data_IF_947036737825
#
_entry.id   IF_947036737825
#
_cell.length_a   1.000
_cell.length_b   1.000
_cell.length_c   1.000
_cell.angle_alpha   90.00
_cell.angle_beta   90.00
_cell.angle_gamma   90.00
#
_symmetry.space_group_name_H-M   'P 1'
#
loop_
_entity.id
_entity.type
_entity.pdbx_description
1 polymer ?
#
# COMPACT_ATOMS: atom_id res chain seq x y z
N UNK A 1 6.72 0.37 -5.55
CA UNK A 1 6.61 0.16 -4.33
C UNK A 1 7.55 -1.29 -4.54
N UNK A 2 7.94 -1.74 -3.69
CA UNK A 2 8.66 -3.23 -3.76
C UNK A 2 8.18 -3.85 -2.79
N UNK A 3 8.22 -5.67 -2.82
CA UNK A 3 7.44 -6.06 -1.74
C UNK A 3 8.45 -6.56 -1.02
N UNK A 4 8.41 -7.00 0.80
CA UNK A 4 9.38 -7.97 1.04
C UNK A 4 8.67 -8.85 2.56
N UNK A 5 9.48 -10.00 2.56
CA UNK A 5 8.87 -10.69 3.40
C UNK A 5 9.98 -10.92 4.46
N UNK A 6 9.68 -10.87 5.94
CA UNK A 6 10.92 -10.73 6.66
C UNK A 6 10.38 -11.96 7.65
N UNK A 7 11.26 -12.91 8.54
CA UNK A 7 10.75 -14.23 9.87
C UNK A 7 10.57 -12.81 10.71
N UNK A 8 10.08 -13.29 11.97
CA UNK A 8 9.84 -12.92 12.82
C UNK A 8 10.94 -13.41 13.96
N UNK A 9 11.84 -14.38 13.74
CA UNK A 9 12.75 -15.04 14.85
C UNK A 9 14.04 -13.86 13.99
N UNK A 10 14.50 -13.10 12.89
CA UNK A 10 15.24 -12.18 12.37
C UNK A 10 15.11 -11.05 12.94
N UNK A 11 13.48 -10.37 13.26
CA UNK A 11 13.86 -9.27 14.04
C UNK A 11 13.08 -9.14 15.42
N UNK A 12 12.62 -10.64 15.93
CA UNK A 12 12.09 -10.63 17.45
C UNK A 12 13.34 -11.28 17.57
N UNK A 13 14.42 -11.12 18.37
CA UNK A 13 15.55 -12.12 18.79
C UNK A 13 16.09 -12.79 19.84
N UNK A 14 15.23 -12.21 20.91
CA UNK A 14 15.54 -12.61 22.15
C UNK A 14 14.40 -12.04 22.78
N UNK A 15 14.05 -12.92 24.84
CA UNK A 15 13.20 -11.88 25.36
C UNK A 15 12.83 -13.24 26.62
N UNK A 16 12.31 -12.33 27.89
CA UNK A 16 11.37 -13.64 28.31
C UNK A 16 9.95 -13.45 28.56
N UNK A 17 9.48 -13.86 28.45
CA UNK A 17 7.69 -13.31 28.04
C UNK A 17 6.98 -13.64 29.69
N UNK A 18 7.55 -14.24 30.82
CA UNK A 18 7.17 -13.80 31.79
C UNK A 18 7.64 -12.39 32.68
N UNK A 19 8.46 -12.12 31.89
CA UNK A 19 9.39 -10.65 32.54
C UNK A 19 8.75 -9.57 31.71
N UNK A 20 7.84 -10.04 30.46
CA UNK A 20 7.28 -8.72 29.43
C UNK A 20 8.79 -8.37 28.70
N UNK A 21 9.82 -8.77 28.88
CA UNK A 21 11.25 -8.07 28.06
C UNK A 21 11.32 -8.86 26.97
N UNK A 22 11.73 -8.04 26.08
CA UNK A 22 11.83 -8.79 24.92
C UNK A 22 13.64 -7.58 23.75
N UNK A 23 13.87 -8.37 22.94
CA UNK A 23 14.72 -7.80 21.94
C UNK A 23 14.49 -7.58 20.35
N UNK A 24 15.07 -6.94 20.04
CA UNK A 24 14.68 -6.56 18.51
C UNK A 24 15.92 -6.34 17.71
N UNK A 25 15.59 -6.68 16.43
CA UNK A 25 17.06 -6.45 15.61
C UNK A 25 16.09 -5.99 14.39
N UNK A 26 16.54 -4.35 14.21
CA UNK A 26 15.55 -3.87 13.07
C UNK A 26 16.57 -3.98 11.07
N UNK A 27 17.46 -4.33 11.55
CA UNK A 27 18.89 -4.38 10.55
C UNK A 27 18.20 -4.91 9.03
N UNK A 28 17.58 -6.13 9.16
CA UNK A 28 16.96 -6.52 7.91
C UNK A 28 15.75 -5.87 7.31
N UNK A 29 15.45 -5.13 8.61
CA UNK A 29 14.23 -4.23 8.16
C UNK A 29 14.29 -2.78 7.20
N UNK A 30 15.47 -2.36 8.14
CA UNK A 30 16.20 -0.95 7.33
C UNK A 30 17.00 -0.67 6.75
N UNK A 31 17.53 -2.26 6.07
CA UNK A 31 18.35 -2.75 5.07
C UNK A 31 17.38 -2.52 3.71
N UNK A 32 16.29 -3.08 3.92
CA UNK A 32 15.10 -3.31 2.90
C UNK A 32 14.60 -2.04 2.44
N UNK A 33 14.04 -0.81 3.91
CA UNK A 33 13.82 0.15 3.53
C UNK A 33 14.48 0.84 2.65
N UNK A 34 15.51 0.97 3.24
CA UNK A 34 16.94 1.63 2.39
C UNK A 34 17.29 1.28 1.17
N UNK A 35 17.09 -0.31 0.20
CA UNK A 35 17.41 -0.50 -0.82
C UNK A 35 15.74 0.30 -1.69
N UNK A 36 15.11 -0.20 -0.93
CA UNK A 36 13.90 0.29 -2.51
C UNK A 36 14.39 2.02 -1.70
N UNK A 37 14.58 2.63 -1.05
CA UNK A 37 14.53 4.43 -1.21
C UNK A 37 15.51 4.67 -2.03
N UNK A 38 16.65 3.83 -2.19
CA UNK A 38 17.67 4.45 -3.11
C UNK A 38 17.33 4.20 -4.35
N UNK A 39 16.70 3.04 -4.64
CA UNK A 39 15.82 3.26 -5.83
C UNK A 39 14.50 3.90 -6.06
N UNK A 40 14.33 4.85 -5.38
CA UNK A 40 13.11 5.80 -4.94
C UNK A 40 11.55 5.25 -4.79
N UNK A 41 11.74 4.09 -4.96
CA UNK A 41 10.67 3.27 -4.13
C UNK A 41 10.52 3.19 -2.57
N UNK A 42 9.34 2.64 -2.34
CA UNK A 42 8.97 2.46 -0.96
C UNK A 42 8.58 1.08 -0.75
N UNK A 43 8.44 0.56 0.17
CA UNK A 43 8.48 -1.06 0.52
C UNK A 43 7.11 -1.02 1.10
N UNK A 44 6.46 -2.18 0.98
CA UNK A 44 5.37 -2.98 1.26
C UNK A 44 5.92 -4.04 1.61
N UNK A 45 5.86 -4.34 3.24
CA UNK A 45 6.07 -5.91 3.42
C UNK A 45 5.29 -6.51 4.55
N UNK A 46 5.41 -8.21 4.95
CA UNK A 46 5.13 -9.04 5.78
C UNK A 46 5.95 -9.62 6.68
N UNK A 47 5.67 -9.85 7.75
CA UNK A 47 6.22 -10.48 8.93
C UNK A 47 5.99 -11.59 9.14
N UNK A 48 5.93 -12.90 8.75
CA UNK A 48 5.71 -14.27 9.24
C UNK A 48 6.14 -14.77 10.48
N UNK A 49 5.42 -15.63 11.15
CA UNK A 49 5.99 -17.17 11.62
C UNK A 49 6.37 -18.27 11.23
N UNK A 50 5.24 -18.84 10.41
CA UNK A 50 4.79 -20.26 9.73
C UNK A 50 4.77 -19.99 8.13
N UNK A 51 5.66 -20.58 7.37
CA UNK A 51 5.98 -19.73 5.94
C UNK A 51 6.13 -21.52 5.47
N UNK A 52 5.39 -22.02 5.21
CA UNK A 52 5.08 -23.68 4.26
C UNK A 52 6.56 -24.00 3.06
N UNK A 53 7.75 -24.91 3.85
CA UNK A 53 8.72 -25.34 2.69
C UNK A 53 9.88 -24.17 3.34
N UNK A 54 9.79 -22.95 4.36
CA UNK A 54 10.75 -22.20 5.11
C UNK A 54 11.11 -23.02 6.31
N UNK A 55 12.60 -22.60 6.46
CA UNK A 55 13.12 -22.44 8.02
C UNK A 55 12.15 -22.46 8.96
N UNK A 56 11.81 -22.56 10.39
CA UNK A 56 11.16 -22.21 11.33
C UNK A 56 11.00 -20.71 11.73
N UNK A 57 10.49 -19.95 11.47
CA UNK A 57 10.29 -17.89 11.59
C UNK A 57 10.21 -18.30 12.99
N UNK A 58 9.44 -18.71 14.05
CA UNK A 58 9.26 -18.39 15.01
C UNK A 58 10.24 -18.21 16.32
N UNK A 59 10.54 -17.24 17.00
CA UNK A 59 11.41 -16.66 17.47
C UNK A 59 11.91 -18.14 18.99
N UNK A 60 13.62 -18.42 18.65
CA UNK A 60 14.35 -19.46 19.31
C UNK A 60 13.93 -19.01 21.04
N UNK A 61 13.82 -17.95 21.44
CA UNK A 61 13.35 -18.05 22.93
C UNK A 61 12.28 -18.33 23.59
N UNK A 62 11.13 -18.12 22.70
CA UNK A 62 9.66 -18.79 23.00
C UNK A 62 9.37 -20.35 22.66
N UNK A 63 10.32 -20.97 21.95
CA UNK A 63 10.34 -22.52 21.87
C UNK A 63 11.14 -22.89 23.27
N UNK A 64 12.05 -22.28 23.69
CA UNK A 64 13.06 -22.67 24.74
C UNK A 64 12.01 -22.31 25.73
N UNK A 65 11.19 -21.51 26.09
CA UNK A 65 9.83 -21.36 27.02
C UNK A 65 8.63 -22.20 26.88
N UNK A 66 8.95 -22.96 25.62
CA UNK A 66 7.90 -24.32 26.10
C UNK A 66 6.63 -23.93 24.88
N UNK A 67 6.64 -22.87 23.90
CA UNK A 67 5.83 -22.95 23.06
C UNK A 67 5.92 -24.14 22.25
N UNK A 68 4.54 -24.46 22.34
CA UNK A 68 4.38 -25.96 21.47
C UNK A 68 4.18 -25.44 19.83
N UNK A 69 5.37 -26.49 19.09
CA UNK A 69 5.66 -26.52 17.65
C UNK A 69 5.03 -27.29 17.25
N UNK A 70 3.97 -27.65 16.10
CA UNK A 70 3.10 -28.27 15.76
C UNK A 70 3.40 -28.44 14.26
N UNK A 71 4.33 -29.97 13.63
CA UNK A 71 4.38 -30.30 12.11
C UNK A 71 3.59 -30.56 11.16
N UNK A 72 3.37 -30.00 10.18
CA UNK A 72 2.56 -30.11 8.90
C UNK A 72 2.96 -31.01 8.03
N UNK A 73 2.55 -31.40 6.76
CA UNK A 73 3.15 -31.98 5.26
C UNK A 73 2.58 -31.00 4.43
N UNK A 74 1.03 -30.45 4.55
CA UNK A 74 0.61 -29.59 3.96
C UNK A 74 1.01 -28.61 2.70
N UNK A 75 0.83 -28.62 1.55
CA UNK A 75 1.91 -27.43 0.58
C UNK A 75 3.39 -27.91 0.89
N UNK A 76 3.80 -29.29 0.55
CA UNK A 76 5.00 -29.35 0.37
C UNK A 76 5.93 -29.23 1.88
N UNK A 77 5.13 -28.97 2.66
CA UNK A 77 6.04 -28.25 4.10
C UNK A 77 6.84 -29.35 3.97
N UNK A 78 8.30 -29.26 5.06
CA UNK A 78 9.53 -30.42 5.39
C UNK A 78 9.63 -29.69 6.45
N UNK A 79 9.60 -28.26 6.97
CA UNK A 79 10.46 -27.51 7.84
C UNK A 79 9.96 -26.47 8.44
N UNK A 80 8.86 -26.10 7.98
CA UNK A 80 8.71 -24.67 8.64
C UNK A 80 7.33 -25.89 9.54
N UNK A 81 6.80 -24.76 11.27
CA UNK A 81 6.57 -25.56 11.66
C UNK A 81 5.05 -23.91 12.32
N UNK A 82 3.75 -24.90 13.02
CA UNK A 82 2.78 -24.03 13.46
C UNK A 82 3.36 -23.76 14.79
N UNK A 83 3.53 -22.54 15.42
CA UNK A 83 3.38 -22.34 16.65
C UNK A 83 1.82 -22.76 17.04
N UNK A 84 1.50 -23.12 18.65
CA UNK A 84 0.22 -23.07 19.34
C UNK A 84 -0.12 -21.20 19.16
N UNK A 85 -1.39 -20.88 17.91
CA UNK A 85 -1.84 -19.47 18.22
C UNK A 85 -2.43 -18.94 19.07
N UNK A 86 -3.07 -20.32 19.97
CA UNK A 86 -3.65 -19.75 21.66
C UNK A 86 -2.38 -19.37 22.56
N UNK A 87 -0.69 -19.26 22.63
CA UNK A 87 -0.20 -19.99 23.83
C UNK A 87 -0.26 -18.43 24.29
N UNK A 88 -0.55 -18.23 25.85
CA UNK A 88 -0.41 -16.83 26.32
C UNK A 88 0.67 -16.19 26.10
N UNK A 89 1.86 -16.60 25.95
CA UNK A 89 3.69 -16.25 25.96
C UNK A 89 3.55 -15.63 24.55
N UNK A 90 3.19 -16.93 23.56
CA UNK A 90 3.15 -16.12 22.12
C UNK A 90 2.38 -14.71 22.12
N UNK A 91 1.05 -14.66 22.04
CA UNK A 91 0.13 -13.36 22.50
C UNK A 91 1.05 -12.26 23.08
N UNK A 92 1.72 -12.86 24.07
CA UNK A 92 2.29 -11.57 24.72
C UNK A 92 3.62 -10.55 23.94
N UNK A 93 4.34 -12.07 23.51
CA UNK A 93 5.65 -11.56 22.47
C UNK A 93 4.88 -10.84 21.46
N UNK A 94 4.26 -11.01 20.62
CA UNK A 94 3.49 -10.73 19.56
C UNK A 94 3.00 -9.17 19.77
N UNK A 95 2.15 -9.14 20.66
CA UNK A 95 1.76 -7.52 21.00
C UNK A 95 2.89 -6.62 21.39
N UNK A 96 3.54 -7.11 22.21
CA UNK A 96 5.03 -6.42 22.35
C UNK A 96 5.32 -6.20 21.57
N UNK A 97 5.62 -7.08 20.41
CA UNK A 97 6.74 -7.07 18.64
C UNK A 97 5.78 -6.03 18.18
N UNK A 98 4.43 -5.88 18.09
CA UNK A 98 3.83 -4.63 17.09
C UNK A 98 3.54 -3.45 17.47
N UNK A 99 3.96 -3.53 18.55
CA UNK A 99 4.06 -1.95 19.30
C UNK A 99 5.59 -1.65 19.11
N UNK A 100 6.62 -2.39 18.98
CA UNK A 100 8.33 -1.70 19.02
C UNK A 100 7.93 -1.97 17.45
N UNK A 101 7.51 -2.16 16.39
CA UNK A 101 7.26 -2.28 14.80
C UNK A 101 7.08 -1.03 15.01
N UNK A 102 5.69 -0.36 15.40
CA UNK A 102 4.93 0.72 15.37
C UNK A 102 6.02 1.83 15.65
N UNK A 103 6.66 1.59 17.07
CA UNK A 103 7.38 2.39 17.29
C UNK A 103 8.26 3.29 16.30
N UNK A 104 8.97 1.85 15.91
CA UNK A 104 10.73 1.68 14.97
C UNK A 104 9.76 2.37 13.80
N UNK A 105 8.47 2.71 12.99
CA UNK A 105 8.59 2.55 11.15
C UNK A 105 6.97 3.47 11.41
N UNK A 106 6.24 3.56 12.52
CA UNK A 106 5.02 4.38 11.64
C UNK A 106 4.89 5.75 11.56
N UNK A 107 4.72 6.19 10.26
CA UNK A 107 4.98 7.25 9.66
C UNK A 107 6.06 7.55 8.69
N UNK A 108 7.20 6.37 9.00
CA UNK A 108 8.23 6.28 7.92
C UNK A 108 7.83 6.17 6.52
N UNK A 109 8.23 7.64 6.09
CA UNK A 109 8.29 7.53 4.30
C UNK A 109 8.49 5.84 3.55
N UNK A 110 9.72 5.64 3.75
CA UNK A 110 9.60 4.75 3.15
C UNK A 110 8.98 3.23 3.27
N UNK A 111 7.76 3.42 3.79
CA UNK A 111 6.98 2.05 3.53
C UNK A 111 6.00 2.41 3.25
N UNK A 112 5.49 2.24 2.62
CA UNK A 112 3.68 2.71 1.58
C UNK A 112 2.77 2.00 3.03
N UNK A 113 3.17 0.45 2.90
CA UNK A 113 2.07 -0.42 3.70
C UNK A 113 2.55 -1.13 4.69
N UNK A 114 1.98 -2.06 5.61
CA UNK A 114 2.36 -3.26 6.54
C UNK A 114 1.41 -4.29 5.86
N UNK A 115 1.55 -5.32 5.70
CA UNK A 115 0.76 -6.42 5.99
C UNK A 115 0.63 -6.57 7.23
N UNK A 116 -0.55 -7.23 8.04
CA UNK A 116 -0.86 -8.25 9.00
C UNK A 116 -0.56 -9.27 9.09
N UNK A 117 0.82 -10.15 9.19
CA UNK A 117 1.08 -11.32 8.86
C UNK A 117 1.62 -11.94 10.13
N UNK A 118 1.60 -11.76 11.65
CA UNK A 118 1.96 -12.46 12.45
C UNK A 118 0.70 -13.22 12.50
N UNK A 119 0.45 -14.19 11.89
CA UNK A 119 -1.15 -15.72 12.57
C UNK A 119 -1.17 -15.82 11.00
N UNK A 120 -1.27 -17.46 11.05
CA UNK A 120 -1.39 -18.37 10.15
C UNK A 120 0.10 -18.22 9.26
N UNK A 121 -0.63 -19.38 7.92
CA UNK A 121 0.19 -19.72 6.94
C UNK A 121 0.61 -19.18 6.63
N UNK A 122 2.13 -18.66 6.06
CA UNK A 122 2.42 -17.37 5.00
C UNK A 122 1.85 -15.91 5.79
N UNK A 123 1.46 -15.68 6.90
CA UNK A 123 1.01 -14.75 7.24
C UNK A 123 -0.17 -14.51 7.07
N UNK A 124 -1.01 -14.80 6.14
CA UNK A 124 -2.62 -14.90 5.57
C UNK A 124 -3.75 -15.04 6.21
N UNK A 125 -3.33 -15.11 8.21
CA UNK A 125 -4.47 -15.62 8.70
C UNK A 125 -5.49 -16.31 8.53
N UNK A 126 -5.21 -17.24 8.26
CA UNK A 126 -5.64 -19.00 8.08
C UNK A 126 -4.54 -19.96 8.29
N UNK A 127 -5.03 -21.15 9.14
CA UNK A 127 -4.43 -22.68 9.00
C UNK A 127 -4.91 -23.37 8.42
N UNK A 128 -5.61 -23.03 7.10
CA UNK A 128 -6.26 -24.05 6.37
C UNK A 128 -5.06 -25.20 5.75
N UNK A 129 -5.13 -26.42 5.57
CA UNK A 129 -6.35 -27.24 6.11
C UNK A 129 -6.64 -27.45 7.67
N UNK A 130 -6.04 -27.11 8.58
CA UNK A 130 -5.72 -27.02 10.38
C UNK A 130 -6.83 -26.12 10.56
N UNK A 131 -8.52 -26.40 10.31
CA UNK A 131 -9.43 -25.04 10.53
C UNK A 131 -10.26 -25.56 11.71
N UNK A 132 -11.49 -24.76 11.38
CA UNK A 132 -12.81 -25.07 12.09
C UNK A 132 -13.37 -26.32 11.25
N UNK A 133 -13.09 -26.42 9.89
CA UNK A 133 -13.25 -27.72 9.14
C UNK A 133 -12.81 -28.74 9.56
N UNK A 134 -12.98 -29.52 10.37
CA UNK A 134 -12.79 -31.16 10.83
C UNK A 134 -12.94 -32.46 9.62
N UNK A 135 -13.85 -31.79 8.86
CA UNK A 135 -13.95 -32.84 8.05
C UNK A 135 -13.30 -33.82 7.10
N UNK A 136 -11.85 -33.22 7.04
CA UNK A 136 -11.22 -33.61 6.07
C UNK A 136 -9.95 -34.85 6.74
N UNK A 137 -10.31 -34.33 8.75
CA UNK A 137 -9.67 -35.43 9.69
C UNK A 137 -8.39 -34.41 9.82
N UNK A 138 -8.37 -33.48 9.53
CA UNK A 138 -7.46 -31.94 10.19
C UNK A 138 -7.37 -31.86 11.52
N UNK A 139 -7.01 -31.46 12.61
CA UNK A 139 -7.07 -30.41 13.84
C UNK A 139 -7.42 -29.35 13.58
N UNK A 140 -8.50 -28.78 14.30
CA UNK A 140 -8.69 -27.05 14.40
C UNK A 140 -7.28 -26.78 15.17
N UNK A 141 -6.48 -25.85 14.14
CA UNK A 141 -5.19 -25.19 14.92
C UNK A 141 -5.25 -23.78 14.69
N UNK A 142 -6.74 -23.21 14.35
CA UNK A 142 -6.91 -21.63 14.79
C UNK A 142 -6.47 -20.77 15.90
N UNK A 143 -6.32 -19.50 15.90
CA UNK A 143 -6.20 -18.41 16.71
C UNK A 143 -7.71 -18.39 16.65
N UNK A 144 -7.95 -18.17 18.27
CA UNK A 144 -9.18 -17.75 19.17
C UNK A 144 -9.10 -16.69 18.33
N UNK A 145 -10.59 -15.67 17.96
CA UNK A 145 -11.36 -14.31 17.79
C UNK A 145 -11.07 -13.64 19.04
N UNK A 146 -10.58 -13.95 20.09
CA UNK A 146 -10.20 -13.52 21.44
C UNK A 146 -8.61 -12.77 21.05
N UNK A 147 -8.26 -13.68 20.62
CA UNK A 147 -6.37 -13.36 20.46
C UNK A 147 -6.05 -12.43 19.11
N UNK A 148 -7.31 -13.34 17.78
CA UNK A 148 -7.19 -12.31 16.59
C UNK A 148 -7.54 -10.76 17.42
N UNK A 149 -8.59 -10.27 17.68
CA UNK A 149 -8.85 -9.27 18.15
C UNK A 149 -7.78 -8.30 19.11
N UNK A 150 -7.03 -9.02 20.09
CA UNK A 150 -5.92 -8.41 20.79
C UNK A 150 -4.99 -7.97 19.27
N UNK A 151 -4.66 -9.06 18.62
CA UNK A 151 -3.60 -8.30 17.80
C UNK A 151 -3.77 -7.10 16.55
N UNK A 152 -5.04 -7.21 16.71
CA UNK A 152 -5.27 -6.42 15.50
C UNK A 152 -6.01 -4.70 16.62
N UNK A 153 -6.33 -4.93 17.38
CA UNK A 153 -6.27 -4.35 18.63
C UNK A 153 -5.18 -3.25 18.41
N UNK A 154 -3.86 -4.37 18.86
CA UNK A 154 -2.20 -3.30 18.99
C UNK A 154 -1.91 -3.51 17.86
N UNK A 155 -2.42 -3.74 16.79
CA UNK A 155 -2.50 -2.95 15.25
C UNK A 155 -2.01 -1.82 14.76
N UNK A 156 -3.65 -1.59 15.25
CA UNK A 156 -4.67 -0.49 15.51
C UNK A 156 -3.66 0.86 16.32
N UNK A 157 -3.18 0.32 17.41
CA UNK A 157 -2.53 1.43 18.09
C UNK A 157 -1.79 1.61 17.70
N UNK A 158 -0.53 0.57 17.49
CA UNK A 158 0.72 0.58 17.23
C UNK A 158 0.48 1.55 15.55
N UNK A 159 -0.28 1.63 15.00
CA UNK A 159 0.45 2.32 13.41
C UNK A 159 -0.90 3.28 13.45
N UNK A 160 -0.65 4.40 13.56
CA UNK A 160 -1.42 5.51 13.08
C UNK A 160 -1.47 6.24 11.97
N UNK A 161 0.04 6.28 11.12
CA UNK A 161 -0.01 7.27 10.20
C UNK A 161 0.05 6.22 9.13
N UNK A 162 0.78 4.73 9.00
CA UNK A 162 1.20 3.77 7.90
C UNK A 162 0.19 2.92 7.85
N UNK A 163 -0.72 2.58 6.91
CA UNK A 163 -1.72 2.03 7.26
C UNK A 163 -0.94 0.27 6.82
N UNK A 164 -2.26 -0.39 8.01
CA UNK A 164 -1.94 -1.85 8.34
C UNK A 164 -2.97 -2.34 7.33
N UNK A 165 -2.83 -3.55 6.34
CA UNK A 165 -3.74 -4.28 5.69
C UNK A 165 -3.97 -5.95 6.11
N UNK A 166 -5.17 -6.77 5.60
CA UNK A 166 -4.86 -7.89 6.47
C UNK A 166 -5.57 -8.83 5.20
N UNK A 167 -5.39 -10.19 4.97
CA UNK A 167 -5.63 -10.80 4.01
C UNK A 167 -6.69 -10.97 3.57
N UNK A 168 -7.90 -11.27 4.47
CA UNK A 168 -9.59 -11.30 4.81
C UNK A 168 -9.76 -10.60 5.17
N UNK A 169 -11.57 -9.75 4.57
CA UNK A 169 -11.82 -9.53 6.19
C UNK A 169 -12.60 -10.12 7.15
N UNK A 170 -11.83 -10.16 8.18
CA UNK A 170 -11.50 -11.01 9.23
C UNK A 170 -12.98 -11.14 9.86
N UNK A 171 -13.05 -12.28 11.27
CA UNK A 171 -14.37 -12.42 11.44
C UNK A 171 -14.13 -11.41 12.74
N UNK A 172 -13.39 -10.64 12.68
CA UNK A 172 -13.65 -9.03 13.74
C UNK A 172 -14.67 -7.93 13.51
N UNK A 173 -15.60 -8.19 14.20
CA UNK A 173 -16.66 -7.14 13.77
C UNK A 173 -16.10 -6.01 14.61
N UNK A 174 -15.09 -6.20 15.79
CA UNK A 174 -14.59 -4.76 16.33
C UNK A 174 -13.78 -4.13 15.33
N UNK A 175 -12.81 -4.34 14.72
CA UNK A 175 -11.80 -4.00 14.06
C UNK A 175 -11.81 -3.95 12.92
N UNK A 176 -13.07 -4.78 12.06
CA UNK A 176 -13.04 -4.72 10.37
C UNK A 176 -12.83 -3.36 10.09
N UNK A 177 -13.25 -2.71 10.37
CA UNK A 177 -13.29 -1.05 9.36
C UNK A 177 -11.91 0.00 9.60
N UNK A 178 -11.09 -0.70 10.74
CA UNK A 178 -9.90 -0.23 10.99
C UNK A 178 -8.65 -0.37 10.07
N UNK A 179 -8.91 -1.55 9.24
CA UNK A 179 -7.35 -1.95 8.02
C UNK A 179 -8.44 -1.74 6.89
N UNK A 180 -6.84 -1.62 5.92
CA UNK A 180 -7.11 -2.18 4.62
C UNK A 180 -7.05 -3.54 4.34
N UNK A 181 -7.34 -4.31 3.21
CA UNK A 181 -7.24 -5.95 2.67
C UNK A 181 -6.56 -6.01 1.52
N UNK A 182 -5.98 -7.44 1.15
CA UNK A 182 -4.91 -7.56 0.42
C UNK A 182 -5.64 -9.02 0.22
N UNK A 183 -5.69 -9.05 -1.31
CA UNK A 183 -6.25 -10.87 -1.58
C UNK A 183 -4.90 -11.06 -2.37
N UNK A 184 -4.50 -12.21 -1.67
CA UNK A 184 -3.33 -12.64 -2.06
C UNK A 184 -3.43 -13.98 -3.22
N UNK A 185 -5.10 -14.14 -3.53
CA UNK A 185 -5.39 -14.89 -4.62
C UNK A 185 -6.02 -14.23 -5.66
N UNK A 186 -5.59 -13.08 -6.33
CA UNK A 186 -5.95 -11.75 -7.16
C UNK A 186 -6.12 -12.48 -8.22
N UNK A 187 -7.12 -12.20 -8.75
CA UNK A 187 -7.67 -12.91 -10.23
C UNK A 187 -8.38 -14.13 -10.81
N UNK A 188 -8.34 -14.60 -9.49
CA UNK A 188 -8.27 -16.52 -9.15
C UNK A 188 -9.73 -16.88 -8.52
N UNK A 189 -9.25 -15.85 -7.28
CA UNK A 189 -10.48 -16.00 -6.12
C UNK A 189 -11.03 -15.17 -5.34
N UNK A 190 -11.25 -14.26 -6.62
CA UNK A 190 -11.16 -12.79 -6.27
C UNK A 190 -12.93 -12.44 -6.70
N UNK A 191 -13.74 -12.51 -7.59
CA UNK A 191 -14.82 -11.95 -8.04
C UNK A 191 -16.22 -12.39 -7.42
N UNK A 192 -17.16 -12.12 -7.60
CA UNK A 192 -18.36 -12.54 -7.10
C UNK A 192 -18.53 -13.92 -7.57
N UNK A 193 -19.31 -14.76 -6.79
CA UNK A 193 -20.11 -15.72 -7.31
C UNK A 193 -19.84 -17.39 -6.41
N UNK A 194 -18.69 -17.11 -5.83
CA UNK A 194 -18.59 -18.47 -4.59
C UNK A 194 -17.97 -17.32 -3.51
N UNK A 195 -18.68 -18.23 -2.45
CA UNK A 195 -19.06 -17.45 -1.05
C UNK A 195 -17.54 -17.18 -0.72
N UNK A 196 -16.82 -17.98 -0.50
CA UNK A 196 -15.29 -17.84 -0.06
C UNK A 196 -13.74 -17.33 -1.05
N UNK A 197 -14.60 -16.72 -1.92
CA UNK A 197 -13.86 -15.46 -2.73
C UNK A 197 -13.44 -14.48 -2.11
N UNK A 198 -12.25 -13.68 -2.11
CA UNK A 198 -12.32 -12.53 -1.48
C UNK A 198 -13.21 -11.26 -1.56
N UNK A 199 -14.19 -11.16 -2.83
CA UNK A 199 -15.22 -10.09 -2.56
C UNK A 199 -16.69 -10.54 -2.28
N UNK A 200 -17.00 -11.68 -2.52
CA UNK A 200 -18.09 -12.03 -1.36
C UNK A 200 -17.66 -12.38 -0.24
N UNK A 201 -16.22 -12.83 0.63
CA UNK A 201 -16.19 -12.14 1.67
C UNK A 201 -16.54 -10.51 1.97
N UNK A 202 -15.98 -9.58 1.46
CA UNK A 202 -16.03 -8.16 1.41
C UNK A 202 -17.49 -8.00 1.63
N UNK A 203 -18.44 -8.39 0.53
CA UNK A 203 -19.84 -8.11 0.53
C UNK A 203 -20.12 -8.81 2.03
N UNK A 204 -20.22 -9.77 2.21
CA UNK A 204 -20.66 -10.42 3.74
C UNK A 204 -20.18 -9.76 4.99
N UNK A 205 -19.36 -9.33 5.08
CA UNK A 205 -18.75 -8.48 5.80
C UNK A 205 -19.04 -6.81 6.01
N UNK A 206 -19.55 -6.34 4.79
CA UNK A 206 -19.93 -5.10 4.67
C UNK A 206 -19.10 -3.91 4.39
N UNK A 207 -17.99 -4.49 3.90
CA UNK A 207 -17.39 -3.68 3.41
C UNK A 207 -16.93 -3.59 2.30
N UNK A 208 -17.36 -3.49 1.02
CA UNK A 208 -16.94 -3.56 -0.53
C UNK A 208 -16.85 -1.63 -0.34
N UNK A 209 -17.12 -0.76 0.66
CA UNK A 209 -16.48 0.65 0.75
C UNK A 209 -15.55 1.00 1.39
N UNK A 210 -14.98 -0.01 1.90
CA UNK A 210 -13.95 0.04 2.77
C UNK A 210 -12.32 0.97 2.20
N UNK A 211 -12.30 0.62 1.08
CA UNK A 211 -11.68 1.07 -0.19
C UNK A 211 -11.34 2.56 -0.31
N UNK A 212 -12.66 2.93 0.18
CA UNK A 212 -12.70 4.61 -0.19
C UNK A 212 -11.40 5.68 1.20
N UNK A 213 -11.89 4.67 1.97
CA UNK A 213 -10.72 5.17 3.39
C UNK A 213 -9.08 4.38 3.69
N UNK A 214 -9.36 3.34 3.22
CA UNK A 214 -8.04 2.45 3.45
C UNK A 214 -7.83 1.50 2.25
N UNK A 215 -6.41 1.09 2.06
CA UNK A 215 -5.94 0.61 1.11
C UNK A 215 -6.17 -1.16 0.58
N UNK A 216 -6.90 -1.03 -0.76
CA UNK A 216 -6.52 -2.64 -0.84
C UNK A 216 -5.33 -2.83 -2.25
N UNK A 217 -5.03 -3.93 -1.83
CA UNK A 217 -4.24 -4.77 -2.30
C UNK A 217 -3.64 -6.42 -2.68
N UNK A 218 -2.58 -6.91 -2.62
CA UNK A 218 -2.73 -8.66 -3.00
C UNK A 218 -1.39 -8.92 -3.85
N UNK A 219 -1.15 -10.39 -3.94
CA UNK A 219 -0.71 -11.19 -4.87
C UNK A 219 -1.49 -11.51 -5.97
N UNK A 220 -1.25 -11.53 -7.46
CA UNK A 220 -1.92 -12.47 -8.11
C UNK A 220 -1.38 -13.29 -7.84
N UNK A 221 -2.53 -14.80 -8.21
CA UNK A 221 -2.18 -15.98 -7.89
C UNK A 221 -0.54 -16.63 -8.64
N UNK A 222 0.05 -16.84 -7.91
CA UNK A 222 1.52 -17.49 -8.16
C UNK A 222 1.43 -18.20 -9.29
N UNK A 223 0.60 -19.36 -9.17
CA UNK A 223 0.37 -20.09 -10.50
C UNK A 223 0.35 -19.51 -11.41
N UNK A 224 -0.19 -18.39 -11.78
CA UNK A 224 -0.76 -17.61 -13.35
C UNK A 224 0.24 -16.93 -13.57
N UNK A 225 1.21 -16.06 -12.48
CA UNK A 225 1.81 -15.03 -12.77
C UNK A 225 2.88 -14.84 -14.15
N UNK A 226 3.80 -16.16 -14.21
CA UNK A 226 4.10 -16.61 -15.55
C UNK A 226 3.20 -16.16 -16.99
N UNK A 227 2.33 -16.21 -17.00
CA UNK A 227 1.41 -16.30 -18.26
C UNK A 227 0.15 -15.34 -18.00
N UNK A 228 0.00 -14.57 -17.28
CA UNK A 228 -0.91 -13.77 -16.82
C UNK A 228 -1.02 -12.50 -17.82
N UNK A 229 0.34 -12.34 -18.39
CA UNK A 229 0.46 -10.90 -19.46
C UNK A 229 0.58 -11.37 -20.66
N UNK A 230 0.73 -12.70 -21.41
CA UNK A 230 0.32 -13.10 -22.40
C UNK A 230 -0.51 -12.53 -23.62
N UNK A 231 -2.06 -12.34 -23.35
CA UNK A 231 -2.78 -11.84 -23.96
C UNK A 231 -3.43 -10.88 -22.93
N UNK A 232 -4.35 -9.52 -23.47
CA UNK A 232 -5.26 -8.87 -21.92
C UNK A 232 -6.66 -9.30 -22.30
N UNK A 233 -7.47 -9.20 -21.07
CA UNK A 233 -6.69 -8.89 -19.21
C UNK A 233 -5.79 -9.67 -18.88
N UNK A 234 -5.95 -11.42 -19.42
CA UNK A 234 -5.39 -12.07 -19.10
C UNK A 234 -6.09 -13.41 -19.90
N UNK A 235 -4.94 -14.66 -20.27
CA UNK A 235 -5.52 -16.01 -20.83
C UNK A 235 -6.40 -16.43 -19.74
N UNK A 236 -7.09 -17.18 -20.27
CA UNK A 236 -8.06 -18.12 -19.51
C UNK A 236 -7.59 -19.42 -19.23
N UNK A 237 -7.14 -20.27 -17.93
CA UNK A 237 -6.38 -21.08 -17.43
C UNK A 237 -7.15 -21.56 -16.90
N UNK A 238 -7.04 -23.01 -16.26
CA UNK A 238 -7.88 -23.65 -15.27
C UNK A 238 -6.45 -24.29 -14.39
N UNK A 239 -6.75 -24.12 -13.14
CA UNK A 239 -5.94 -24.80 -12.43
C UNK A 239 -6.62 -25.03 -10.95
N UNK A 240 -6.22 -26.18 -10.96
CA UNK A 240 -6.96 -27.03 -9.47
C UNK A 240 -8.58 -26.80 -10.11
N UNK A 241 -9.09 -26.86 -11.41
CA UNK A 241 -10.46 -27.38 -12.01
C UNK A 241 -11.21 -25.94 -12.13
N UNK A 242 -10.66 -25.00 -11.40
CA UNK A 242 -10.90 -23.44 -11.64
C UNK A 242 -10.34 -22.50 -12.71
N UNK A 243 -11.23 -21.99 -13.30
CA UNK A 243 -10.42 -20.62 -14.22
C UNK A 243 -10.23 -19.97 -14.12
N UNK A 244 -9.26 -19.08 -14.28
CA UNK A 244 -8.41 -17.77 -13.73
C UNK A 244 -9.72 -16.67 -13.96
N UNK A 245 -9.62 -15.29 -13.27
CA UNK A 245 -10.52 -14.40 -13.14
C UNK A 245 -10.19 -13.45 -14.29
N UNK A 246 -10.65 -12.47 -14.62
CA UNK A 246 -10.47 -11.61 -15.36
C UNK A 246 -9.51 -10.37 -14.70
N UNK A 247 -8.67 -9.92 -15.09
CA UNK A 247 -7.39 -8.89 -13.85
C UNK A 247 -8.41 -7.79 -14.20
N UNK A 248 -8.75 -7.21 -15.19
CA UNK A 248 -8.91 -5.32 -14.90
C UNK A 248 -10.51 -5.54 -14.73
N UNK A 249 -11.02 -6.36 -14.52
CA UNK A 249 -12.67 -6.36 -13.72
C UNK A 249 -12.40 -6.93 -12.21
N UNK A 250 -11.28 -7.63 -11.92
CA UNK A 250 -10.62 -7.85 -10.25
C UNK A 250 -10.12 -6.84 -9.98
N UNK A 251 -9.37 -5.92 -10.36
CA UNK A 251 -8.90 -4.50 -10.60
C UNK A 251 -9.98 -3.66 -10.05
N UNK A 252 -10.57 -3.41 -10.65
CA UNK A 252 -12.23 -2.37 -10.60
C UNK A 252 -13.16 -2.77 -9.78
N UNK A 253 -12.96 -4.11 -9.65
CA UNK A 253 -14.36 -4.63 -8.10
C UNK A 253 -13.78 -4.33 -6.94
N UNK A 254 -12.01 -4.68 -6.90
CA UNK A 254 -11.86 -4.69 -5.66
C UNK A 254 -10.77 -2.95 -5.29
N UNK A 255 -10.83 -2.23 -6.07
CA UNK A 255 -10.45 -1.30 -6.25
C UNK A 255 -8.24 -0.75 -5.66
N UNK A 256 -7.67 -2.37 -6.31
CA UNK A 256 -6.95 -2.56 -5.63
C UNK A 256 -5.70 -1.36 -6.24
N UNK A 257 -5.25 -0.90 -5.20
CA UNK A 257 -4.04 -0.20 -5.73
C UNK A 257 -2.38 -0.42 -5.31
N UNK A 258 -2.25 -1.69 -4.94
CA UNK A 258 -1.01 -2.70 -5.67
C UNK A 258 -1.34 -3.82 -6.12
N UNK A 259 -0.17 -4.43 -6.40
CA UNK A 259 -0.25 -5.48 -6.58
C UNK A 259 1.31 -6.41 -6.54
N UNK A 260 1.75 -7.86 -5.77
CA UNK A 260 2.46 -8.39 -6.27
C UNK A 260 2.47 -9.21 -7.71
N UNK A 261 3.50 -9.27 -7.48
CA UNK A 261 4.06 -10.21 -9.02
C UNK A 261 5.36 -10.74 -9.25
N UNK A 262 5.48 -11.41 -8.44
CA UNK A 262 7.27 -12.25 -7.95
C UNK A 262 7.79 -12.75 -9.37
N UNK A 263 6.90 -13.62 -10.19
CA UNK A 263 7.50 -13.80 -11.52
C UNK A 263 8.18 -12.94 -12.76
N UNK A 264 7.39 -11.69 -12.61
CA UNK A 264 7.55 -10.58 -13.72
C UNK A 264 9.16 -9.89 -13.27
N UNK A 265 9.26 -9.74 -11.63
CA UNK A 265 10.00 -9.27 -11.30
C UNK A 265 11.81 -10.08 -11.29
N UNK A 266 11.67 -11.58 -11.74
CA UNK A 266 12.22 -12.18 -11.72
C UNK A 266 12.46 -12.31 -13.11
N UNK A 267 11.64 -12.19 -14.32
CA UNK A 267 12.44 -12.87 -15.38
C UNK A 267 12.22 -11.72 -16.12
N UNK A 268 12.98 -12.01 -17.68
CA UNK A 268 13.13 -10.72 -18.64
C UNK A 268 11.57 -10.91 -19.34
N UNK A 269 10.69 -10.24 -20.16
CA UNK A 269 9.61 -9.98 -19.99
C UNK A 269 9.80 -9.87 -21.79
N UNK A 270 9.15 -10.47 -22.78
CA UNK A 270 8.91 -10.07 -23.69
C UNK A 270 7.82 -8.81 -24.47
N UNK A 271 8.01 -7.99 -25.17
CA UNK A 271 7.11 -6.64 -25.80
C UNK A 271 5.72 -6.96 -25.43
N UNK A 272 4.90 -7.90 -25.21
CA UNK A 272 3.39 -8.03 -25.27
C UNK A 272 3.51 -7.86 -23.76
N UNK A 273 4.10 -9.15 -22.81
CA UNK A 273 4.00 -8.65 -21.68
C UNK A 273 4.49 -7.61 -20.89
N UNK A 274 5.48 -6.68 -21.39
CA UNK A 274 5.55 -5.80 -21.01
C UNK A 274 4.21 -4.59 -21.17
N UNK A 275 3.76 -4.66 -22.24
CA UNK A 275 2.97 -3.43 -22.42
C UNK A 275 1.63 -3.82 -21.74
N UNK A 276 1.30 -5.62 -21.77
CA UNK A 276 0.09 -5.81 -21.12
C UNK A 276 0.11 -5.67 -19.16
N UNK A 277 1.43 -5.62 -19.00
CA UNK A 277 1.90 -5.20 -17.49
C UNK A 277 1.84 -3.93 -17.14
N UNK A 278 2.46 -3.23 -18.22
CA UNK A 278 1.96 -1.33 -17.39
C UNK A 278 0.76 -1.26 -18.11
N UNK A 279 -0.34 -2.01 -18.81
CA UNK A 279 -1.45 -1.66 -18.64
C UNK A 279 -2.59 -1.98 -17.89
N UNK A 280 -2.26 -2.82 -16.99
CA UNK A 280 -2.69 -3.30 -15.74
C UNK A 280 -2.24 -2.33 -14.76
N UNK A 281 -0.88 -1.83 -14.38
CA UNK A 281 -0.07 -1.08 -13.84
C UNK A 281 -1.42 0.15 -13.61
N UNK A 282 -1.48 0.81 -15.00
CA UNK A 282 -1.99 2.10 -14.95
C UNK A 282 -3.53 2.23 -14.64
N UNK A 283 -4.23 0.87 -14.38
CA UNK A 283 -5.30 0.74 -13.98
C UNK A 283 -5.25 0.88 -12.00
N UNK A 284 -4.31 0.67 -11.89
CA UNK A 284 -4.41 0.48 -10.09
C UNK A 284 -4.07 1.76 -9.44
N UNK A 285 -4.74 1.96 -8.22
CA UNK A 285 -4.99 2.87 -7.70
C UNK A 285 -5.61 4.60 -8.11
N UNK A 286 -4.55 5.54 -7.85
CA UNK A 286 -5.19 6.78 -8.04
C UNK A 286 -4.88 7.18 -9.42
N UNK A 287 -5.88 7.95 -10.37
CA UNK A 287 -4.96 8.80 -11.36
C UNK A 287 -5.40 10.26 -11.27
N UNK A 288 -4.26 11.23 -10.83
CA UNK A 288 -4.79 12.28 -10.10
C UNK A 288 -4.94 13.25 -11.70
N UNK A 289 -5.65 13.97 -11.70
CA UNK A 289 -5.95 14.93 -12.98
C UNK A 289 -6.48 16.28 -13.08
N UNK A 290 -5.25 17.45 -13.28
CA UNK A 290 -6.82 18.61 -13.21
C UNK A 290 -7.12 19.46 -14.14
N UNK A 291 -8.21 19.32 -13.88
CA UNK A 291 -9.03 19.29 -15.29
C UNK A 291 -9.30 20.59 -15.82
N UNK A 292 -8.59 21.75 -14.93
CA UNK A 292 -9.09 23.36 -15.02
C UNK A 292 -8.30 24.15 -14.10
N UNK A 293 -7.59 25.28 -14.49
CA UNK A 293 -6.93 25.74 -13.60
C UNK A 293 -7.51 27.59 -13.70
N UNK A 294 -7.38 28.11 -13.04
CA UNK A 294 -7.52 29.58 -12.69
C UNK A 294 -6.88 30.20 -11.91
N UNK A 295 -5.64 31.08 -12.72
CA UNK A 295 -4.53 31.73 -12.62
C UNK A 295 -4.58 32.93 -13.12
N UNK A 296 -5.15 33.83 -12.39
CA UNK A 296 -5.47 35.35 -12.26
C UNK A 296 -4.15 35.97 -12.37
N UNK A 297 -3.42 36.75 -13.18
CA UNK A 297 -2.35 37.82 -13.24
C UNK A 297 -2.43 38.72 -12.19
N UNK A 298 -1.05 38.33 -11.35
CA UNK A 298 -0.86 39.45 -10.21
C UNK A 298 -0.64 40.96 -10.55
N UNK A 299 -0.52 41.97 -9.58
CA UNK A 299 0.19 42.94 -9.42
C UNK A 299 1.53 42.43 -8.63
N UNK A 300 2.89 43.40 -8.60
CA UNK A 300 3.98 43.26 -7.55
C UNK A 300 3.46 43.03 -6.04
N UNK A 301 2.07 43.89 -6.02
CA UNK A 301 1.45 44.47 -4.61
C UNK A 301 0.42 43.20 -3.97
N UNK A 302 0.34 42.24 -4.75
CA UNK A 302 -0.81 40.97 -4.72
C UNK A 302 -0.46 39.91 -4.60
N UNK A 303 -0.73 39.40 -3.83
CA UNK A 303 -0.76 37.13 -3.95
C UNK A 303 -0.78 37.10 -5.07
N UNK A 304 0.16 36.33 -5.90
CA UNK A 304 -0.25 35.08 -6.70
C UNK A 304 -1.70 33.93 -6.13
N UNK A 305 -2.49 34.04 -7.07
CA UNK A 305 -3.67 33.38 -6.38
C UNK A 305 -3.85 31.55 -8.07
N UNK A 306 -3.98 31.05 -7.38
CA UNK A 306 -4.48 29.89 -8.01
C UNK A 306 -5.47 29.41 -7.60
N UNK A 307 -6.81 28.62 -8.35
CA UNK A 307 -7.71 27.65 -8.39
C UNK A 307 -7.40 26.21 -9.45
N UNK A 308 -7.13 25.44 -8.64
CA UNK A 308 -7.07 23.68 -9.62
C UNK A 308 -8.44 23.00 -9.25
N UNK A 309 -8.71 22.77 -10.18
CA UNK A 309 -9.81 21.60 -10.45
C UNK A 309 -9.50 20.35 -10.61
N UNK A 310 -9.31 19.76 -9.20
CA UNK A 310 -8.42 18.35 -9.17
C UNK A 310 -9.63 16.77 -8.94
N UNK A 311 -9.81 16.00 -9.68
CA UNK A 311 -10.04 15.05 -10.27
C UNK A 311 -9.14 13.62 -9.57
N UNK A 312 -9.99 12.56 -9.53
CA UNK A 312 -9.25 11.41 -9.77
C UNK A 312 -10.40 10.42 -10.34
N UNK A 313 -9.13 9.94 -11.87
CA UNK A 313 -10.05 8.73 -12.53
C UNK A 313 -9.57 7.20 -12.36
N UNK A 314 -8.91 7.61 -11.18
CA UNK A 314 -8.54 5.96 -10.99
C UNK A 314 -9.28 5.01 -10.08
N UNK A 315 -9.27 3.86 -9.55
CA UNK A 315 -9.76 2.93 -8.73
C UNK A 315 -9.79 3.28 -7.69
N UNK A 316 -8.78 3.85 -6.61
CA UNK A 316 -8.70 4.25 -5.31
C UNK A 316 -8.11 5.61 -5.24
N UNK A 317 -8.59 6.62 -4.27
CA UNK A 317 -7.99 7.36 -3.82
C UNK A 317 -6.37 7.05 -3.28
N UNK A 318 -5.87 8.59 -3.38
CA UNK A 318 -4.60 8.65 -2.97
C UNK A 318 -4.52 8.33 -0.96
N UNK A 319 -4.18 7.29 -0.64
CA UNK A 319 -4.34 7.36 0.90
C UNK A 319 -3.71 7.69 1.99
N UNK A 320 -2.72 8.76 1.34
CA UNK A 320 -1.78 9.85 2.60
C UNK A 320 -1.53 10.92 2.12
N UNK A 321 -2.49 12.06 3.01
CA UNK A 321 -2.34 13.26 2.78
C UNK A 321 -1.03 14.31 2.51
N UNK A 322 -0.25 13.86 1.54
CA UNK A 322 0.71 14.28 1.07
C UNK A 322 0.22 16.36 0.97
N UNK A 323 1.44 16.96 0.87
CA UNK A 323 1.35 18.32 0.56
C UNK A 323 1.59 18.39 -1.28
N UNK A 324 0.25 19.42 -1.38
CA UNK A 324 1.13 20.13 -2.88
C UNK A 324 2.12 21.16 -3.12
N UNK A 325 3.27 21.57 -3.90
CA UNK A 325 4.16 22.49 -3.56
C UNK A 325 3.88 22.92 -5.10
N UNK A 326 4.04 25.00 -4.91
CA UNK A 326 4.34 25.59 -5.86
C UNK A 326 5.48 26.60 -6.36
N UNK A 327 5.85 26.10 -7.39
CA UNK A 327 7.03 27.16 -8.19
C UNK A 327 6.84 28.37 -8.90
N UNK A 328 7.98 29.13 -9.39
CA UNK A 328 7.51 30.16 -10.53
C UNK A 328 9.10 29.93 -11.41
N UNK A 329 8.52 29.39 -12.63
CA UNK A 329 9.51 29.37 -13.77
C UNK A 329 9.30 30.90 -14.75
N UNK A 330 10.21 31.59 -15.42
CA UNK A 330 9.93 31.96 -16.15
C UNK A 330 9.89 31.74 -17.42
N UNK A 331 10.20 32.50 -18.81
CA UNK A 331 9.90 32.09 -19.72
C UNK A 331 10.67 31.60 -20.36
N UNK A 332 12.11 31.44 -20.38
CA UNK A 332 12.80 30.48 -20.60
C UNK A 332 13.40 29.08 -19.53
N UNK A 333 12.41 28.89 -18.42
CA UNK A 333 12.11 27.83 -17.59
C UNK A 333 13.77 27.83 -16.91
N UNK A 334 13.82 29.06 -16.20
CA UNK A 334 14.71 29.09 -14.99
C UNK A 334 13.91 29.25 -13.92
N UNK A 335 14.07 28.47 -12.90
CA UNK A 335 13.55 28.33 -11.55
C UNK A 335 13.51 29.89 -10.77
N UNK A 336 12.60 30.80 -10.48
CA UNK A 336 12.69 31.91 -10.27
C UNK A 336 12.23 31.94 -8.28
N UNK A 337 11.61 31.34 -8.14
CA UNK A 337 10.56 31.02 -6.56
C UNK A 337 10.07 29.92 -6.36
N UNK A 338 10.28 29.22 -5.24
CA UNK A 338 9.32 28.91 -4.39
C UNK A 338 8.56 29.63 -3.77
N UNK A 339 7.07 28.72 -3.78
CA UNK A 339 6.39 29.45 -3.10
C UNK A 339 5.37 29.21 -1.92
N UNK A 340 6.11 27.89 -1.50
CA UNK A 340 5.53 27.33 -0.46
C UNK A 340 4.21 25.81 -0.91
N UNK A 341 3.96 25.27 0.80
CA UNK A 341 3.20 24.17 0.61
C UNK A 341 1.87 24.62 1.16
N UNK A 342 0.93 22.79 0.57
CA UNK A 342 -0.49 23.83 0.93
C UNK A 342 -0.99 22.13 1.43
N UNK A 343 -1.80 21.75 2.30
CA UNK A 343 -2.40 20.46 2.30
C UNK A 343 -3.97 20.31 1.37
N UNK A 344 -3.91 19.74 0.90
CA UNK A 344 -5.52 19.63 0.03
C UNK A 344 -6.69 18.64 -0.01
N UNK A 345 -6.02 17.80 1.37
CA UNK A 345 -6.70 15.97 1.25
C UNK A 345 -6.80 15.29 0.34
N UNK A 346 -5.41 15.29 0.00
CA UNK A 346 -5.20 13.75 -0.91
C UNK A 346 -6.45 13.03 -0.93
N UNK A 347 -6.89 12.30 0.09
CA UNK A 347 -7.25 11.30 0.48
C UNK A 347 -9.32 11.22 0.17
N UNK A 348 -9.27 12.59 0.34
CA UNK A 348 -10.44 13.40 -0.31
C UNK A 348 -10.83 13.47 -1.59
N UNK A 349 -9.73 13.22 -2.39
CA UNK A 349 -10.38 12.94 -3.92
C UNK A 349 -10.92 11.76 -4.49
N UNK A 350 -11.54 11.59 -3.85
CA UNK A 350 -12.51 10.05 -4.46
C UNK A 350 -12.92 9.68 -5.63
N UNK A 351 -12.29 9.05 -6.77
CA UNK A 351 -12.61 7.83 -7.66
C UNK A 351 -14.05 8.23 -8.39
N UNK A 352 -14.18 8.75 -9.50
CA UNK A 352 -15.40 9.13 -9.75
C UNK A 352 -16.64 10.27 -9.50
N UNK A 353 -15.72 10.89 -8.35
CA UNK A 353 -16.77 12.10 -7.67
C UNK A 353 -16.20 13.50 -8.48
N UNK A 354 -16.85 14.14 -8.35
CA UNK A 354 -17.15 15.53 -9.16
C UNK A 354 -15.80 16.38 -9.14
N UNK A 355 -14.87 17.07 -9.56
CA UNK A 355 -13.96 17.56 -9.38
C UNK A 355 -14.18 18.22 -7.99
N UNK A 356 -12.60 18.66 -7.46
CA UNK A 356 -12.69 19.29 -6.20
C UNK A 356 -11.68 20.40 -6.50
N UNK A 357 -12.30 21.67 -5.83
CA UNK A 357 -11.90 23.00 -6.65
C UNK A 357 -10.86 22.96 -5.43
N UNK A 358 -9.43 23.25 -5.47
CA UNK A 358 -8.26 23.77 -4.47
C UNK A 358 -7.37 25.07 -5.09
N UNK A 359 -7.48 25.43 -3.62
CA UNK A 359 -7.07 26.78 -3.69
C UNK A 359 -5.72 26.93 -3.51
N UNK A 360 -4.77 28.07 -3.35
CA UNK A 360 -3.45 28.32 -3.07
C UNK A 360 -3.25 29.99 -3.46
N UNK A 361 -2.51 30.56 -2.34
CA UNK A 361 -2.30 32.12 -2.94
C UNK A 361 -0.77 32.26 -1.67
N UNK A 362 -0.29 33.12 -2.06
CA UNK A 362 1.19 33.25 -1.77
C UNK A 362 1.70 34.89 -2.34
N UNK A 363 2.43 35.39 -1.33
CA UNK A 363 3.51 36.49 -1.89
C UNK A 363 4.24 35.72 -2.64
N UNK A 364 4.68 36.57 -4.07
CA UNK A 364 5.55 35.92 -4.98
C UNK A 364 6.66 36.86 -4.90
N UNK A 365 7.19 38.01 -4.52
CA UNK A 365 7.86 38.70 -5.15
C UNK A 365 9.08 38.91 -5.98
N UNK A 366 8.02 38.77 -7.24
CA UNK A 366 8.66 38.84 -8.52
C UNK A 366 8.35 40.41 -9.25
N UNK A 367 9.36 40.72 -9.81
CA UNK A 367 9.18 42.00 -10.48
C UNK A 367 7.77 42.05 -11.34
N UNK A 368 7.65 42.95 -11.85
CA UNK A 368 6.84 43.25 -13.28
C UNK A 368 7.18 42.69 -14.30
N UNK A 369 6.91 42.16 -15.27
CA UNK A 369 7.25 40.87 -16.45
C UNK A 369 6.20 40.04 -17.51
N UNK A 370 6.27 39.25 -18.05
CA UNK A 370 5.49 38.04 -19.02
C UNK A 370 5.94 37.60 -19.04
N UNK A 371 4.96 36.11 -19.44
CA UNK A 371 5.60 34.65 -19.56
C UNK A 371 6.12 34.30 -18.20
N UNK A 372 5.55 34.31 -16.70
CA UNK A 372 5.86 33.93 -15.76
C UNK A 372 5.13 32.38 -16.04
N UNK A 373 5.96 31.06 -15.28
CA UNK A 373 4.79 30.19 -15.46
C UNK A 373 4.52 29.14 -13.78
N UNK A 374 3.57 28.97 -13.62
CA UNK A 374 3.21 28.52 -12.15
C UNK A 374 3.15 26.56 -12.51
N UNK A 375 3.98 26.26 -11.78
CA UNK A 375 4.20 24.70 -11.88
C UNK A 375 3.72 24.26 -9.99
N UNK A 376 3.59 23.14 -10.23
CA UNK A 376 2.49 22.40 -9.27
C UNK A 376 3.16 21.14 -9.01
N UNK A 377 3.69 20.39 -8.05
CA UNK A 377 4.11 18.52 -7.51
C UNK A 377 3.38 18.69 -6.44
N UNK A 378 2.93 16.92 -6.37
CA UNK A 378 2.77 16.54 -5.09
C UNK A 378 4.50 15.92 -4.11
N UNK A 379 4.52 16.88 -3.21
CA UNK A 379 5.87 16.78 -2.41
C UNK A 379 5.52 15.06 -1.75
N UNK A 380 6.72 14.15 -2.04
CA UNK A 380 7.03 12.85 -1.70
C UNK A 380 8.07 13.27 -0.52
N UNK A 381 7.43 12.35 0.46
CA UNK A 381 8.03 12.74 2.29
C UNK A 381 9.39 12.06 1.58
N UNK A 382 9.65 11.25 0.99
CA UNK A 382 11.02 10.53 0.92
C UNK A 382 11.80 11.44 -0.16
N UNK A 383 13.17 11.95 0.39
CA UNK A 383 13.98 12.53 -0.28
C UNK A 383 14.19 12.05 -1.82
N UNK A 384 14.01 10.53 -1.69
CA UNK A 384 14.95 10.35 -3.41
C UNK A 384 13.11 9.41 -4.38
N UNK A 385 12.15 9.98 -3.39
CA UNK A 385 11.13 9.50 -3.65
C UNK A 385 10.89 9.87 -5.42
N UNK A 386 10.04 8.47 -6.24
CA UNK A 386 9.72 8.87 -7.38
C UNK A 386 8.92 10.30 -7.16
N UNK A 387 8.26 11.26 -8.59
CA UNK A 387 7.66 12.28 -8.26
C UNK A 387 6.53 11.01 -8.36
N UNK A 388 5.21 11.88 -8.19
CA UNK A 388 4.36 11.68 -8.46
C UNK A 388 3.40 12.42 -10.04
N UNK A 389 3.16 11.54 -10.76
CA UNK A 389 2.61 12.55 -12.01
C UNK A 389 0.88 12.30 -11.74
N UNK A 390 0.55 13.73 -12.00
CA UNK A 390 -0.55 14.04 -13.33
C UNK A 390 -0.85 13.55 -14.13
N UNK A 391 -2.10 13.12 -14.36
CA UNK A 391 -2.04 12.48 -15.68
C UNK A 391 -2.85 13.68 -16.71
N UNK A 392 -2.20 14.78 -16.82
CA UNK A 392 -1.52 15.80 -17.65
C UNK A 392 -0.80 15.75 -18.70
N UNK A 393 -0.96 15.95 -19.99
CA UNK A 393 -0.47 16.23 -20.94
C UNK A 393 1.17 17.78 -20.45
N UNK A 394 0.63 18.29 -20.05
CA UNK A 394 1.28 19.32 -19.30
C UNK A 394 2.32 18.72 -18.01
N UNK A 395 2.02 17.31 -18.05
CA UNK A 395 3.68 17.04 -16.87
C UNK A 395 4.58 16.63 -17.22
N UNK A 396 5.63 17.68 -16.93
CA UNK A 396 6.76 17.61 -16.97
C UNK A 396 7.67 18.19 -18.28
N UNK A 397 6.59 19.40 -18.72
CA UNK A 397 6.75 20.07 -19.49
C UNK A 397 7.82 21.43 -19.82
N UNK A 398 7.35 21.73 -18.80
CA UNK A 398 8.71 23.01 -18.38
C UNK A 398 9.72 22.71 -17.16
N UNK A 399 9.39 22.20 -16.36
CA UNK A 399 10.40 21.00 -15.51
C UNK A 399 10.05 19.62 -15.13
N UNK A 400 11.61 19.12 -14.93
CA UNK A 400 10.73 17.73 -15.22
C UNK A 400 10.27 16.67 -13.73
N UNK A 401 9.15 16.16 -13.61
CA UNK A 401 8.57 15.83 -12.08
C UNK A 401 7.28 16.88 -11.60
N UNK A 402 7.34 18.65 -12.67
CA UNK A 402 6.56 18.94 -12.15
C UNK A 402 5.15 19.28 -13.41
N UNK A 403 3.66 19.77 -12.57
CA UNK A 403 3.28 19.85 -13.82
C UNK A 403 2.90 21.66 -13.86
N UNK A 404 3.14 21.78 -14.98
CA UNK A 404 2.78 23.44 -15.61
C UNK A 404 1.28 23.73 -15.26
N UNK A 405 0.90 24.55 -14.13
CA UNK A 405 -0.51 25.05 -14.70
C UNK A 405 -1.01 26.22 -15.51
N UNK A 406 0.12 26.90 -15.77
CA UNK A 406 -0.47 27.78 -16.80
C UNK A 406 0.80 29.04 -16.84
N UNK A 407 0.90 30.22 -18.22
CA UNK A 407 1.46 30.89 -17.99
C UNK A 407 0.92 32.66 -17.24
N UNK A 408 1.41 32.76 -16.67
CA UNK A 408 0.90 34.70 -16.07
C UNK A 408 2.14 35.49 -16.25
N UNK A 409 1.10 36.95 -16.37
CA UNK A 409 2.05 37.72 -16.45
C UNK A 409 2.15 39.07 -15.10
N UNK A 410 3.09 39.41 -14.59
CA UNK A 410 3.18 40.72 -13.38
C UNK A 410 2.71 41.54 -13.58
N UNK A 411 1.93 42.66 -13.34
CA UNK A 411 1.92 44.51 -13.50
C UNK A 411 2.26 44.85 -12.22
N UNK A 412 3.01 46.28 -12.41
CA UNK A 412 3.50 47.17 -11.88
C UNK A 412 1.94 47.60 -10.95
N UNK A 413 2.54 47.25 -9.57
CA UNK A 413 1.19 47.88 -8.71
C UNK A 413 1.32 49.17 -9.01
N UNK A 414 -0.09 50.20 -9.05
CA UNK A 414 0.02 51.01 -9.33
C UNK A 414 -0.14 52.27 -7.94
N UNK A 415 0.79 53.50 -8.40
CA UNK A 415 1.40 54.29 -7.59
C UNK A 415 0.09 55.22 -7.31
N UNK A 416 -0.50 55.13 -6.23
CA UNK A 416 -1.79 55.84 -5.49
C UNK A 416 -1.25 57.23 -5.12
#
# INVERSE_FOLDING_TARGET
>A
MEWYYLSLNSLMTGGNSSAGTYSYNWAALDSAMAAAASRGNQIVFRIYLDYPGQAVATPQFLINEGLPMRAYSDYGNSSSKAPDWNNGNLIKALESFIGALGQHIDGDARVAYVTAGLYGYWGEWHTYPQDADTSDGKPNWEMSQANKDRLLARYKSAFTRTRVLVRDPLASQAYKNDFGYHDDSFAYETLPGVSWHFWPKMQSAGLTENWRSRPMGGEQRPEMQSTMWNSWPNPVEYYYGTPTENEETSIKTTHATWLINNWMFNNALSSTQRNNALRAQKLLGYELFVSSVRLPNPTTSTNLSVDINLENRGVAPFYYDWKLEFIVVNASNTWLKTLGTTQVNLPGIQPGSAASTKSFSAAHGLSAGTGYKLLMRVVNPMTNGKPVSFANAKQGQDWGGWLTLGSFDVTAASSR
#
